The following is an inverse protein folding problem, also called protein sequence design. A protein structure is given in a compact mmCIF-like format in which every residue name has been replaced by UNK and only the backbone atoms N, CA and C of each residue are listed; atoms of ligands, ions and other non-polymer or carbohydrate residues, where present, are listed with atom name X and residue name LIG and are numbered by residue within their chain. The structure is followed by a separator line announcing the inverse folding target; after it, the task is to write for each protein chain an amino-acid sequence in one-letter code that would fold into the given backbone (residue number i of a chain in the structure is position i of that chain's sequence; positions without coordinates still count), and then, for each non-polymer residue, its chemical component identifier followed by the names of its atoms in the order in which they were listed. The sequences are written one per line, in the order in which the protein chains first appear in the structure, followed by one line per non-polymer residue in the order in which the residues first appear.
data_IF_571834016357
#
_entry.id   IF_571834016357
#
_cell.length_a   1.000
_cell.length_b   1.000
_cell.length_c   1.000
_cell.angle_alpha   90.00
_cell.angle_beta   90.00
_cell.angle_gamma   90.00
#
_symmetry.space_group_name_H-M   'P 1'
#
loop_
_entity.id
_entity.type
_entity.pdbx_description
1 polymer ?
#
# COMPACT_ATOMS: atom_id res chain seq x y z
N UNK A 1 -11.56 -8.31 17.35
CA UNK A 1 -11.01 -9.02 15.90
C UNK A 1 -9.64 -8.71 15.24
N UNK A 2 -9.70 -7.21 15.26
CA UNK A 2 -8.02 -6.02 15.10
C UNK A 2 -7.64 -6.30 15.78
N UNK A 3 -6.33 -6.71 15.92
CA UNK A 3 -4.88 -6.41 16.52
C UNK A 3 -4.40 -7.68 17.80
N UNK A 4 -4.84 -8.59 17.73
CA UNK A 4 -4.52 -10.08 18.54
C UNK A 4 -3.81 -10.72 18.44
N UNK A 5 -3.62 -11.12 17.04
CA UNK A 5 -2.33 -11.85 16.42
C UNK A 5 -1.92 -11.13 15.36
N UNK A 6 -1.78 -11.31 13.67
CA UNK A 6 -0.62 -10.46 12.94
C UNK A 6 -1.70 -9.32 12.63
N UNK A 7 -0.98 -8.21 12.54
CA UNK A 7 -1.35 -6.96 11.93
C UNK A 7 -0.44 -6.47 10.87
N UNK A 8 -1.30 -5.22 10.17
CA UNK A 8 -0.68 -4.51 9.61
C UNK A 8 0.68 -3.75 9.29
N UNK A 9 1.02 -3.63 10.43
CA UNK A 9 2.42 -3.05 10.77
C UNK A 9 3.60 -4.19 10.71
N UNK A 10 3.03 -5.54 11.23
CA UNK A 10 3.83 -6.80 10.78
C UNK A 10 4.48 -7.18 9.10
N UNK A 11 3.12 -7.03 8.41
CA UNK A 11 3.01 -7.50 7.21
C UNK A 11 4.13 -5.96 6.35
N UNK A 12 3.94 -4.60 6.74
CA UNK A 12 4.70 -3.64 6.03
C UNK A 12 6.21 -3.96 6.97
N UNK A 13 6.37 -4.53 7.85
CA UNK A 13 8.00 -4.41 8.21
C UNK A 13 8.52 -5.39 7.70
N UNK A 14 8.17 -6.95 7.44
CA UNK A 14 8.19 -8.11 6.42
C UNK A 14 8.57 -7.72 5.31
N UNK A 15 7.79 -6.72 4.49
CA UNK A 15 7.66 -6.17 2.97
C UNK A 15 8.96 -5.17 2.69
N UNK A 16 9.03 -4.29 4.06
CA UNK A 16 10.44 -3.37 4.17
C UNK A 16 12.06 -4.13 4.37
N UNK A 17 12.05 -5.27 5.29
CA UNK A 17 13.41 -6.49 4.86
C UNK A 17 13.55 -7.23 3.65
N UNK A 18 11.85 -7.74 3.10
CA UNK A 18 11.83 -8.46 2.06
C UNK A 18 12.63 -7.43 1.21
N UNK A 19 12.16 -6.11 0.29
CA UNK A 19 12.22 -5.38 -0.43
C UNK A 19 14.03 -5.14 -0.61
N UNK A 20 14.66 -4.79 0.79
CA UNK A 20 16.05 -5.04 0.53
C UNK A 20 16.50 -5.72 0.66
N UNK A 21 16.35 -6.61 0.73
CA UNK A 21 17.30 -8.02 0.78
C UNK A 21 16.96 -8.47 -1.09
N UNK A 22 15.94 -8.18 -1.42
CA UNK A 22 15.92 -8.33 -2.96
C UNK A 22 16.65 -7.47 -3.51
N UNK A 23 16.76 -6.12 -3.49
CA UNK A 23 17.43 -5.10 -3.86
C UNK A 23 19.12 -5.21 -3.37
N UNK A 24 19.31 -5.67 -2.21
CA UNK A 24 20.71 -6.16 -2.66
C UNK A 24 21.49 -7.16 -2.99
N UNK A 25 20.84 -8.10 -3.35
CA UNK A 25 21.39 -9.43 -3.90
C UNK A 25 21.77 -8.89 -5.23
N UNK A 26 22.75 -9.90 -5.32
CA UNK A 26 23.37 -9.61 -6.86
C UNK A 26 22.46 -10.20 -8.02
N UNK A 27 22.04 -11.17 -7.34
CA UNK A 27 20.99 -12.27 -8.39
C UNK A 27 20.21 -11.37 -8.66
N UNK A 28 19.11 -10.61 -8.55
CA UNK A 28 18.13 -10.01 -8.72
C UNK A 28 18.46 -8.66 -9.72
N UNK A 29 19.74 -8.12 -9.32
CA UNK A 29 20.52 -7.21 -10.20
C UNK A 29 21.05 -7.63 -11.65
N UNK A 30 21.23 -8.88 -11.30
CA UNK A 30 21.65 -9.48 -12.27
C UNK A 30 20.52 -10.26 -14.02
N UNK A 31 19.84 -9.84 -13.15
CA UNK A 31 18.48 -10.73 -14.22
C UNK A 31 17.89 -10.00 -15.10
N UNK A 32 17.53 -10.18 -16.41
CA UNK A 32 17.68 -9.36 -17.40
C UNK A 32 16.30 -8.53 -16.95
N UNK A 33 16.02 -7.77 -17.03
CA UNK A 33 14.54 -6.54 -16.53
C UNK A 33 14.25 -6.33 -14.89
N UNK A 34 15.89 -6.59 -14.04
CA UNK A 34 16.00 -6.36 -13.14
C UNK A 34 15.12 -6.86 -12.55
N UNK A 35 14.94 -6.16 -10.72
CA UNK A 35 14.21 -6.91 -9.68
C UNK A 35 12.38 -7.47 -9.59
N UNK A 36 11.84 -6.10 -10.59
CA UNK A 36 10.20 -5.97 -11.07
C UNK A 36 10.14 -7.44 -11.71
N UNK A 37 10.59 -7.81 -12.64
CA UNK A 37 10.67 -9.11 -13.74
C UNK A 37 10.68 -10.44 -12.95
N UNK A 38 11.73 -10.14 -11.88
CA UNK A 38 11.70 -11.93 -10.97
C UNK A 38 10.59 -11.31 -9.58
N UNK A 39 9.84 -10.57 -9.27
CA UNK A 39 8.42 -10.52 -8.40
C UNK A 39 7.36 -10.57 -8.95
N UNK A 40 7.46 -9.95 -10.45
CA UNK A 40 6.26 -10.27 -11.05
C UNK A 40 5.83 -11.80 -11.91
N UNK A 41 6.99 -12.44 -11.73
CA UNK A 41 6.96 -13.96 -11.78
C UNK A 41 6.69 -14.35 -10.79
N UNK A 42 7.07 -14.13 -9.22
CA UNK A 42 6.54 -14.93 -8.44
C UNK A 42 4.50 -14.34 -8.16
N UNK A 43 4.49 -13.15 -8.69
CA UNK A 43 2.90 -12.96 -8.37
C UNK A 43 2.43 -13.49 -9.34
N UNK A 44 2.60 -14.16 -10.81
CA UNK A 44 2.33 -15.14 -11.31
C UNK A 44 2.05 -16.24 -11.07
N UNK A 45 2.91 -16.79 -10.24
CA UNK A 45 2.61 -17.84 -9.80
C UNK A 45 1.85 -17.93 -8.44
N UNK A 46 1.73 -16.84 -7.68
CA UNK A 46 1.10 -16.51 -6.59
C UNK A 46 -0.41 -16.52 -7.25
N UNK A 47 -1.01 -16.16 -8.41
CA UNK A 47 -2.14 -16.42 -8.63
C UNK A 47 -2.60 -17.21 -8.89
N UNK A 48 -1.85 -18.40 -10.03
CA UNK A 48 -1.53 -19.48 -10.33
C UNK A 48 -2.47 -20.54 -9.35
N UNK A 49 -1.67 -20.42 -7.81
CA UNK A 49 -1.77 -20.98 -6.44
C UNK A 49 -3.28 -20.44 -6.10
N UNK A 50 -3.98 -19.30 -6.06
CA UNK A 50 -5.02 -18.81 -5.78
C UNK A 50 -5.94 -18.84 -6.71
N UNK A 51 -6.05 -19.10 -7.80
CA UNK A 51 -6.82 -19.92 -9.14
C UNK A 51 -6.92 -21.30 -8.74
N UNK A 52 -6.14 -22.07 -8.00
CA UNK A 52 -6.08 -23.41 -7.64
C UNK A 52 -6.67 -23.64 -5.67
N UNK A 53 -7.52 -22.49 -5.86
CA UNK A 53 -8.07 -23.18 -4.73
C UNK A 53 -7.15 -21.85 -3.13
N UNK A 54 -5.95 -21.43 -3.67
CA UNK A 54 -6.01 -21.13 -2.01
C UNK A 54 -6.59 -19.86 -1.94
N UNK A 55 -6.92 -18.76 -2.75
CA UNK A 55 -8.23 -17.61 -2.78
C UNK A 55 -8.98 -18.45 -1.76
N UNK A 56 -9.84 -19.67 -2.57
CA UNK A 56 -11.09 -19.76 -1.01
C UNK A 56 -10.61 -19.83 0.11
N UNK A 57 -9.21 -20.48 0.78
CA UNK A 57 -8.71 -21.17 1.40
C UNK A 57 -8.30 -19.34 2.51
N UNK A 58 -7.88 -18.79 1.66
CA UNK A 58 -7.93 -17.36 2.60
C UNK A 58 -8.59 -16.48 2.65
N UNK A 59 -9.38 -16.51 1.64
CA UNK A 59 -10.97 -15.68 2.14
C UNK A 59 -12.07 -16.54 2.96
N UNK A 60 -12.32 -17.20 3.03
CA UNK A 60 -13.71 -18.27 3.56
C UNK A 60 -13.51 -19.15 4.92
N UNK A 61 -12.18 -19.76 4.67
CA UNK A 61 -11.66 -20.65 5.84
C UNK A 61 -12.12 -20.18 7.54
N UNK A 62 -12.16 -21.26 7.91
CA UNK A 62 -11.95 -20.93 9.54
C UNK A 62 -10.84 -20.56 9.97
N UNK A 63 -10.47 -19.35 10.74
CA UNK A 63 -9.54 -19.03 11.36
C UNK A 63 -8.86 -19.77 12.35
N UNK A 64 -9.68 -21.27 12.30
CA UNK A 64 -8.67 -22.25 13.72
C UNK A 64 -8.75 -23.35 12.58
N UNK A 65 -7.50 -24.12 13.20
CA UNK A 65 -7.35 -25.50 12.56
C UNK A 65 -8.15 -26.13 13.58
N UNK A 66 -8.39 -25.95 14.84
CA UNK A 66 -8.99 -26.82 15.99
C UNK A 66 -10.45 -26.66 15.82
N UNK A 67 -11.36 -27.61 15.60
CA UNK A 67 -12.56 -27.65 15.90
C UNK A 67 -12.32 -28.52 17.02
N UNK A 68 -12.75 -27.52 18.39
CA UNK A 68 -12.68 -27.82 20.01
C UNK A 68 -13.45 -29.14 19.83
N UNK A 69 -12.68 -29.98 19.99
CA UNK A 69 -13.48 -30.83 20.22
C UNK A 69 -14.03 -31.18 21.42
N UNK A 70 -15.98 -31.59 21.78
CA UNK A 70 -16.50 -31.52 22.58
C UNK A 70 -15.53 -30.73 24.42
N UNK A 71 -16.84 -29.90 24.58
CA UNK A 71 -16.98 -29.69 25.64
C UNK A 71 -16.88 -31.11 26.77
N UNK A 72 -16.15 -31.66 27.40
CA UNK A 72 -16.19 -32.25 28.74
C UNK A 72 -14.55 -32.58 29.51
N UNK A 73 -14.33 -32.18 30.53
CA UNK A 73 -13.38 -32.80 31.16
C UNK A 73 -12.54 -32.85 31.25
N UNK A 74 -10.94 -31.67 31.87
CA UNK A 74 -10.01 -31.92 32.34
C UNK A 74 -8.77 -32.82 31.76
N UNK A 75 -8.81 -33.03 30.69
CA UNK A 75 -7.82 -33.85 29.92
C UNK A 75 -6.36 -33.13 29.73
N UNK A 76 -5.21 -33.65 30.34
CA UNK A 76 -3.94 -32.96 30.07
C UNK A 76 -3.84 -32.07 29.41
N UNK A 77 -3.11 -30.70 29.86
CA UNK A 77 -2.64 -29.79 28.81
C UNK A 77 -1.56 -30.16 28.37
N UNK A 78 -1.65 -31.04 27.72
CA UNK A 78 -0.31 -31.66 26.35
C UNK A 78 -0.46 -30.11 25.42
N UNK A 79 0.09 -29.14 25.41
CA UNK A 79 0.08 -27.98 24.58
C UNK A 79 0.58 -28.27 23.22
N UNK A 80 -0.58 -28.79 22.65
CA UNK A 80 -0.52 -29.36 21.06
C UNK A 80 0.31 -28.16 20.57
N UNK A 81 2.07 -28.08 20.38
CA UNK A 81 2.33 -26.90 19.31
C UNK A 81 2.01 -27.09 18.34
N UNK A 82 1.44 -27.85 17.61
CA UNK A 82 1.26 -28.32 15.92
C UNK A 82 -0.09 -27.63 15.46
N UNK A 83 -1.27 -27.86 17.14
CA UNK A 83 -2.66 -27.07 16.79
C UNK A 83 -2.39 -25.83 17.07
N UNK A 84 -1.52 -25.29 18.10
CA UNK A 84 -1.41 -23.72 18.52
C UNK A 84 -0.68 -23.39 17.50
N UNK A 85 0.15 -23.93 16.53
CA UNK A 85 1.02 -22.69 15.19
C UNK A 85 0.42 -23.02 14.33
N UNK A 86 -0.75 -23.77 13.84
CA UNK A 86 -1.82 -23.94 12.81
C UNK A 86 -2.80 -23.10 13.22
N UNK A 87 -2.82 -22.75 14.19
CA UNK A 87 -4.37 -21.83 14.91
C UNK A 87 -3.85 -20.21 14.23
N UNK A 88 -2.53 -20.01 15.09
CA UNK A 88 -1.94 -18.86 14.63
C UNK A 88 -1.72 -18.19 12.58
N UNK A 89 -1.36 -19.39 12.31
CA UNK A 89 -1.13 -19.12 10.51
C UNK A 89 -2.21 -19.15 10.05
N UNK A 90 -3.65 -20.22 10.63
CA UNK A 90 -5.10 -19.54 9.80
C UNK A 90 -5.83 -18.58 10.23
N UNK A 91 -5.46 -17.97 11.33
CA UNK A 91 -5.94 -16.47 12.16
C UNK A 91 -5.26 -15.83 11.48
N UNK A 92 -3.93 -15.66 10.88
CA UNK A 92 -2.97 -15.09 10.19
C UNK A 92 -2.87 -14.78 8.86
N UNK A 93 -3.12 -15.55 7.51
CA UNK A 93 -3.16 -16.01 6.92
C UNK A 93 -2.96 -15.26 5.90
N UNK A 94 -4.08 -14.08 5.86
CA UNK A 94 -4.23 -13.20 4.88
C UNK A 94 -2.94 -12.39 4.84
N UNK A 95 -2.48 -12.01 5.89
CA UNK A 95 -1.41 -10.66 6.16
C UNK A 95 -0.02 -11.88 6.16
N UNK A 96 0.00 -13.12 6.04
CA UNK A 96 1.63 -13.80 5.77
C UNK A 96 1.70 -14.18 4.10
N UNK A 97 0.70 -14.10 4.06
CA UNK A 97 0.47 -14.90 1.93
C UNK A 97 0.38 -13.14 1.41
N UNK A 98 -0.50 -12.12 1.98
CA UNK A 98 -0.25 -11.23 1.70
C UNK A 98 0.81 -10.24 0.94
N UNK A 99 2.02 -10.56 1.95
CA UNK A 99 3.06 -9.99 1.99
C UNK A 99 3.84 -10.40 0.10
N UNK A 100 3.45 -11.24 -0.61
CA UNK A 100 3.98 -11.64 -1.90
C UNK A 100 3.23 -10.81 -2.50
N UNK A 101 2.22 -9.70 -2.50
CA UNK A 101 1.44 -8.91 -3.24
C UNK A 101 1.64 -7.31 -2.89
N UNK A 102 2.03 -7.58 -1.52
CA UNK A 102 2.73 -6.00 -1.41
C UNK A 102 3.92 -6.04 -1.51
N UNK A 103 4.87 -7.10 -1.47
CA UNK A 103 6.32 -6.60 -1.69
C UNK A 103 6.35 -6.85 -3.83
N UNK A 104 5.23 -7.69 -4.71
CA UNK A 104 5.02 -6.72 -6.06
C UNK A 104 4.56 -5.47 -6.18
N UNK A 105 3.92 -4.72 -5.22
CA UNK A 105 3.12 -3.44 -5.45
C UNK A 105 4.62 -2.64 -5.06
N UNK A 106 5.33 -3.09 -3.97
CA UNK A 106 6.42 -2.08 -3.74
C UNK A 106 7.46 -1.89 -4.56
N UNK A 107 8.05 -3.32 -5.10
CA UNK A 107 8.95 -2.95 -5.73
C UNK A 107 8.65 -2.58 -7.58
N UNK A 108 7.58 -3.03 -7.77
CA UNK A 108 6.99 -2.71 -9.56
C UNK A 108 6.82 -1.21 -9.14
N UNK A 109 5.80 -0.39 -8.52
CA UNK A 109 6.11 0.71 -8.02
C UNK A 109 6.88 1.40 -8.10
N UNK A 110 8.02 1.08 -7.37
CA UNK A 110 9.78 1.66 -7.40
C UNK A 110 10.54 1.63 -8.79
N UNK A 111 10.30 0.54 -9.39
CA UNK A 111 11.01 0.52 -10.78
C UNK A 111 10.22 0.89 -12.27
N UNK A 112 8.88 1.09 -12.20
CA UNK A 112 8.11 1.35 -12.95
C UNK A 112 7.63 2.79 -12.83
N UNK A 113 6.93 3.52 -11.60
CA UNK A 113 6.53 4.71 -11.77
C UNK A 113 7.30 5.56 -10.81
N UNK A 114 8.32 5.14 -10.14
CA UNK A 114 9.49 5.69 -9.60
C UNK A 114 10.51 5.96 -10.56
N UNK A 115 11.78 4.79 -10.98
CA UNK A 115 12.98 5.12 -12.35
C UNK A 115 12.10 5.33 -13.52
N UNK A 116 11.40 4.58 -14.20
CA UNK A 116 10.40 4.70 -15.01
C UNK A 116 10.27 6.22 -15.61
N UNK A 117 9.56 6.20 -15.28
CA UNK A 117 7.90 7.48 -15.19
C UNK A 117 9.16 8.92 -14.47
N UNK A 118 9.59 8.68 -13.61
CA UNK A 118 9.19 9.89 -12.43
C UNK A 118 11.27 10.61 -12.54
N UNK A 119 11.98 9.16 -12.45
CA UNK A 119 13.02 9.84 -12.09
C UNK A 119 13.82 10.27 -13.68
N UNK A 120 15.09 11.34 -13.40
CA UNK A 120 16.30 12.08 -13.72
C UNK A 120 17.96 11.16 -13.93
N UNK A 121 17.88 10.88 -14.20
CA UNK A 121 19.15 9.97 -14.31
C UNK A 121 20.56 10.80 -14.81
N UNK A 122 20.46 12.00 -14.90
CA UNK A 122 21.88 12.72 -15.26
C UNK A 122 21.53 13.89 -15.56
N UNK A 123 21.02 14.57 -15.14
CA UNK A 123 20.87 16.06 -15.72
C UNK A 123 20.29 16.84 -14.01
N UNK A 124 21.56 17.93 -13.79
CA UNK A 124 21.02 19.04 -12.80
C UNK A 124 19.84 19.77 -12.91
N UNK A 125 19.98 20.07 -13.98
CA UNK A 125 18.90 20.97 -14.74
C UNK A 125 17.46 19.93 -15.32
N UNK A 126 16.40 20.68 -15.15
CA UNK A 126 15.00 20.20 -15.33
C UNK A 126 14.68 20.48 -16.56
N UNK A 127 14.77 19.85 -17.94
CA UNK A 127 14.49 20.59 -19.13
C UNK A 127 13.11 20.47 -19.23
N UNK A 128 12.27 21.53 -19.74
CA UNK A 128 10.85 21.69 -19.97
C UNK A 128 10.36 20.84 -20.85
N UNK A 129 11.35 19.81 -21.80
CA UNK A 129 11.14 18.55 -22.62
C UNK A 129 10.96 17.72 -21.53
N UNK A 130 12.04 16.99 -20.60
CA UNK A 130 11.95 16.46 -19.33
C UNK A 130 10.63 15.83 -18.84
N UNK A 131 9.90 17.35 -18.29
CA UNK A 131 8.86 17.65 -17.61
C UNK A 131 7.40 17.05 -18.55
N UNK A 132 7.75 17.17 -19.77
CA UNK A 132 6.56 16.92 -20.74
C UNK A 132 6.70 15.06 -20.67
N UNK A 133 7.93 14.70 -21.23
CA UNK A 133 8.39 13.55 -21.38
C UNK A 133 7.53 12.57 -19.95
N UNK A 134 7.47 12.92 -18.33
CA UNK A 134 7.43 12.83 -17.20
C UNK A 134 5.49 12.46 -17.85
N UNK A 135 5.27 13.16 -17.93
CA UNK A 135 3.90 13.23 -18.31
C UNK A 135 3.22 12.54 -19.20
N UNK A 136 3.91 12.26 -20.44
CA UNK A 136 3.69 11.36 -21.11
C UNK A 136 3.77 9.85 -20.78
N UNK A 137 4.97 9.58 -20.14
CA UNK A 137 5.66 8.43 -19.50
C UNK A 137 4.48 8.28 -18.65
N UNK A 138 3.60 8.56 -17.54
CA UNK A 138 2.05 8.21 -16.84
C UNK A 138 1.11 8.24 -17.42
N UNK A 139 0.91 9.03 -18.73
CA UNK A 139 -0.41 8.60 -18.80
C UNK A 139 -0.57 7.06 -19.73
N UNK A 140 0.69 6.59 -20.19
CA UNK A 140 0.85 5.45 -21.17
C UNK A 140 1.17 4.81 -20.32
N UNK A 141 2.02 4.35 -19.17
CA UNK A 141 1.95 3.42 -18.44
C UNK A 141 0.38 3.59 -17.36
N UNK A 142 -0.17 4.44 -16.96
CA UNK A 142 -2.02 4.51 -16.84
C UNK A 142 -2.61 3.53 -17.52
N UNK A 143 -2.54 4.15 -19.09
CA UNK A 143 -3.45 3.52 -19.32
C UNK A 143 -3.24 2.11 -19.85
N UNK A 144 -1.88 1.39 -20.07
CA UNK A 144 -1.39 -0.04 -20.21
C UNK A 144 -2.00 -0.67 -19.08
N UNK A 145 -1.59 -0.33 -17.37
CA UNK A 145 -2.32 -0.86 -16.38
C UNK A 145 -3.74 -0.57 -16.32
N UNK A 146 -4.41 0.22 -16.94
CA UNK A 146 -5.63 0.10 -16.98
C UNK A 146 -6.37 -1.08 -17.38
N UNK A 147 -5.40 -1.09 -19.04
CA UNK A 147 -5.55 -2.15 -19.91
C UNK A 147 -5.80 -3.50 -19.66
N UNK A 148 -4.54 -3.87 -19.13
CA UNK A 148 -4.23 -4.77 -18.38
C UNK A 148 -5.44 -5.41 -17.17
N UNK A 149 -5.46 -4.66 -16.55
CA UNK A 149 -7.09 -5.10 -15.75
C UNK A 149 -8.13 -5.32 -16.18
N UNK A 150 -8.69 -4.83 -16.86
CA UNK A 150 -9.63 -5.00 -17.67
C UNK A 150 -9.61 -6.45 -18.59
N UNK A 151 -8.43 -6.79 -18.74
CA UNK A 151 -8.53 -7.88 -19.79
C UNK A 151 -8.36 -9.30 -18.28
N UNK A 152 -7.41 -8.72 -17.28
CA UNK A 152 -7.64 -9.91 -15.93
C UNK A 152 -8.91 -9.79 -15.43
N UNK A 153 -9.86 -8.91 -15.38
CA UNK A 153 -11.39 -8.98 -15.03
C UNK A 153 -12.15 -9.50 -15.99
N UNK A 154 -11.74 -9.33 -17.67
CA UNK A 154 -12.97 -9.40 -18.09
C UNK A 154 -12.64 -10.82 -18.76
N UNK A 155 -11.46 -11.24 -19.21
CA UNK A 155 -11.08 -12.52 -20.05
C UNK A 155 -10.63 -13.46 -19.09
N UNK A 156 -9.83 -13.60 -18.16
CA UNK A 156 -9.72 -14.03 -17.01
C UNK A 156 -10.66 -14.41 -15.62
N UNK A 157 -11.61 -13.76 -15.41
CA UNK A 157 -12.70 -13.87 -14.78
C UNK A 157 -11.70 -13.39 -13.11
N UNK A 158 -10.48 -12.77 -12.99
CA UNK A 158 -10.09 -12.15 -11.91
C UNK A 158 -10.70 -11.90 -11.11
N UNK A 159 -11.52 -11.78 -10.16
CA UNK A 159 -11.80 -10.67 -9.59
C UNK A 159 -10.78 -9.84 -8.78
N UNK A 160 -11.18 -8.01 -8.42
CA UNK A 160 -10.09 -7.78 -7.57
C UNK A 160 -10.49 -8.09 -5.73
N UNK A 161 -9.34 -8.77 -5.25
CA UNK A 161 -9.41 -8.70 -4.21
C UNK A 161 -8.53 -7.97 -3.51
N UNK A 162 -8.89 -7.50 -2.03
CA UNK A 162 -7.77 -6.93 -1.16
C UNK A 162 -7.20 -7.95 0.05
N UNK A 163 -8.23 -9.45 0.18
CA UNK A 163 -7.59 -9.96 1.08
C UNK A 163 -7.04 -10.99 0.96
N UNK A 164 -7.01 -11.16 -0.59
CA UNK A 164 -5.79 -12.07 -0.69
C UNK A 164 -4.60 -11.55 -1.93
N UNK A 165 -4.73 -10.09 -1.81
CA UNK A 165 -3.47 -9.45 -2.26
C UNK A 165 -3.31 -9.55 -3.69
N UNK A 166 -4.43 -10.56 -4.55
CA UNK A 166 -4.36 -10.67 -5.68
C UNK A 166 -3.26 -10.08 -7.40
N UNK A 167 -3.59 -10.74 -8.13
CA UNK A 167 -2.73 -10.11 -9.29
C UNK A 167 -3.71 -8.85 -9.93
N UNK A 168 -4.89 -9.03 -9.57
CA UNK A 168 -5.65 -7.90 -10.65
C UNK A 168 -5.61 -6.65 -9.24
N UNK A 169 -5.94 -7.41 -7.88
CA UNK A 169 -5.75 -6.06 -7.32
C UNK A 169 -4.09 -5.77 -7.18
N UNK A 170 -3.26 -6.05 -7.11
CA UNK A 170 -1.88 -5.69 -7.21
C UNK A 170 -1.91 -4.63 -8.30
N UNK A 171 -2.23 -4.71 -9.75
CA UNK A 171 -2.57 -4.18 -10.62
C UNK A 171 -3.51 -3.05 -10.73
N UNK A 172 -4.32 -3.16 -10.10
CA UNK A 172 -5.39 -2.13 -9.67
C UNK A 172 -4.85 -0.67 -9.18
N UNK A 173 -4.15 -1.49 -7.99
CA UNK A 173 -3.13 -0.52 -7.13
C UNK A 173 -2.15 0.35 -7.96
N UNK A 174 -1.92 -0.20 -8.92
CA UNK A 174 -0.77 0.05 -9.20
C UNK A 174 -1.39 1.16 -10.62
N UNK A 175 -2.43 0.82 -11.52
CA UNK A 175 -3.03 2.02 -12.05
C UNK A 175 -3.48 2.74 -11.57
N UNK A 176 -4.25 2.61 -10.16
CA UNK A 176 -4.98 3.88 -9.51
C UNK A 176 -3.70 4.74 -8.68
N UNK A 177 -2.44 4.94 -8.62
CA UNK A 177 -1.70 5.26 -8.41
C UNK A 177 -0.79 5.78 -9.70
N UNK A 178 0.16 5.33 -10.60
CA UNK A 178 -0.22 6.26 -11.76
C UNK A 178 -1.29 7.05 -12.51
N UNK A 179 -2.37 6.72 -12.40
CA UNK A 179 -3.23 7.96 -12.50
C UNK A 179 -3.25 8.85 -11.26
N UNK A 180 -3.02 8.99 -10.23
CA UNK A 180 -2.87 10.14 -9.40
C UNK A 180 -1.97 11.14 -9.62
N UNK A 181 -0.91 10.43 -9.73
CA UNK A 181 0.84 10.99 -10.01
C UNK A 181 0.64 11.53 -11.38
N UNK A 182 -0.27 11.09 -12.56
CA UNK A 182 -0.52 11.46 -13.70
C UNK A 182 -1.58 13.19 -13.34
N UNK A 183 -2.64 12.85 -12.53
CA UNK A 183 -3.25 14.47 -12.08
C UNK A 183 -2.65 15.18 -11.11
N UNK A 184 -1.75 14.83 -10.21
CA UNK A 184 -1.06 15.95 -9.54
C UNK A 184 0.47 16.33 -10.92
N UNK A 185 0.54 15.67 -11.52
CA UNK A 185 1.45 16.64 -12.43
C UNK A 185 0.27 17.24 -13.65
N UNK A 186 -0.27 16.85 -13.70
CA UNK A 186 -1.59 18.26 -14.70
C UNK A 186 -2.12 19.06 -14.04
N UNK A 187 -2.14 19.09 -12.71
CA UNK A 187 -2.63 20.19 -11.81
C UNK A 187 -1.16 21.04 -11.59
N UNK A 188 -0.32 20.45 -10.87
CA UNK A 188 1.32 21.40 -11.30
C UNK A 188 1.44 22.47 -12.82
N UNK A 189 0.90 21.38 -13.64
CA UNK A 189 1.09 22.10 -15.00
C UNK A 189 0.31 22.83 -15.27
N UNK A 190 -0.77 23.23 -14.98
CA UNK A 190 -2.10 24.30 -15.60
C UNK A 190 -1.60 25.13 -14.58
N UNK A 191 -1.32 24.66 -13.09
CA UNK A 191 -1.03 25.74 -11.83
C UNK A 191 0.00 26.64 -12.57
N UNK A 192 0.86 26.66 -13.22
CA UNK A 192 2.49 27.34 -13.99
C UNK A 192 3.50 27.43 -12.33
N UNK A 193 2.84 26.24 -11.27
CA UNK A 193 3.64 26.50 -10.16
C UNK A 193 5.05 25.52 -10.58
N UNK A 194 6.35 26.63 -10.58
CA UNK A 194 7.39 26.49 -11.33
C UNK A 194 7.95 25.26 -11.22
N UNK A 195 7.86 24.28 -11.80
CA UNK A 195 8.44 23.20 -11.38
C UNK A 195 10.43 22.50 -12.25
N UNK A 196 10.96 23.71 -12.71
CA UNK A 196 11.71 24.52 -13.35
C UNK A 196 12.58 24.65 -11.95
N UNK A 197 12.26 24.84 -10.68
CA UNK A 197 13.10 25.04 -9.43
C UNK A 197 13.32 23.60 -9.02
N UNK A 198 12.68 22.51 -9.64
CA UNK A 198 12.88 21.22 -8.72
C UNK A 198 11.58 21.33 -7.98
N UNK A 199 10.84 20.15 -7.80
CA UNK A 199 9.54 19.74 -7.33
C UNK A 199 10.14 19.55 -5.26
N UNK A 200 9.62 20.93 -5.47
CA UNK A 200 9.56 21.31 -3.76
C UNK A 200 8.30 20.87 -3.61
N UNK A 201 7.92 19.94 -2.70
CA UNK A 201 7.04 19.15 -2.52
C UNK A 201 6.07 19.99 -1.56
N UNK A 202 5.21 20.01 -1.75
CA UNK A 202 3.74 21.13 -1.13
C UNK A 202 4.15 20.48 0.36
N UNK A 203 3.75 21.43 0.98
CA UNK A 203 4.12 21.56 2.20
C UNK A 203 3.31 20.64 3.43
N UNK A 204 2.31 20.21 2.83
CA UNK A 204 1.16 19.23 3.27
C UNK A 204 2.42 17.76 3.02
N UNK A 205 2.51 17.24 1.80
CA UNK A 205 3.15 16.56 1.42
C UNK A 205 4.39 16.36 2.29
N UNK A 206 5.46 17.60 2.29
CA UNK A 206 6.55 17.59 3.09
C UNK A 206 6.08 17.34 4.45
N UNK A 207 4.90 17.63 5.68
CA UNK A 207 4.52 17.70 6.42
C UNK A 207 3.94 16.14 6.79
N UNK A 208 2.94 15.20 6.18
CA UNK A 208 2.96 14.04 6.06
C UNK A 208 4.36 13.18 5.71
N UNK A 209 5.01 12.91 4.74
CA UNK A 209 6.57 12.70 4.74
C UNK A 209 7.23 12.65 6.24
N UNK A 210 7.43 13.74 6.83
CA UNK A 210 8.15 13.85 8.19
C UNK A 210 7.84 12.75 9.29
N UNK A 211 6.31 13.31 9.60
CA UNK A 211 5.20 12.76 10.25
C UNK A 211 4.05 11.91 10.04
N UNK A 212 4.65 10.33 9.40
CA UNK A 212 4.70 9.44 8.71
C UNK A 212 3.38 8.81 9.66
N UNK A 213 4.25 8.37 10.77
CA UNK A 213 3.63 7.55 12.29
C UNK A 213 2.44 8.15 12.74
N UNK A 214 3.13 9.78 13.24
CA UNK A 214 1.93 10.10 14.43
C UNK A 214 0.51 10.20 13.57
N UNK A 215 0.87 11.14 12.06
CA UNK A 215 -0.40 11.20 11.22
C UNK A 215 -1.18 10.11 11.29
N UNK A 216 -0.82 8.97 10.85
CA UNK A 216 -1.49 7.23 10.72
C UNK A 216 -2.17 7.06 12.15
N UNK A 217 -1.40 7.39 13.04
CA UNK A 217 -2.35 6.64 14.20
C UNK A 217 -3.41 7.87 14.66
N UNK A 218 -3.18 8.90 14.48
CA UNK A 218 -4.37 10.21 14.33
C UNK A 218 -5.64 9.61 13.37
N UNK A 219 -5.10 9.50 12.38
CA UNK A 219 -6.00 8.92 11.12
C UNK A 219 -6.72 7.62 12.03
N UNK A 220 -6.29 6.60 11.94
CA UNK A 220 -7.02 5.61 12.38
C UNK A 220 -7.93 5.97 13.87
N UNK A 221 -7.53 6.79 14.82
CA UNK A 221 -7.98 7.33 15.87
C UNK A 221 -9.44 7.99 15.40
N UNK A 222 -9.13 8.69 14.50
CA UNK A 222 -10.23 9.42 14.00
C UNK A 222 -11.20 8.57 13.12
N UNK A 223 -10.92 7.39 12.34
CA UNK A 223 -11.61 6.54 12.10
C UNK A 223 -12.50 5.55 13.31
N UNK A 224 -11.68 5.40 13.70
CA UNK A 224 -13.28 4.95 15.09
C UNK A 224 -13.80 5.96 15.93
N UNK A 225 -13.56 7.10 15.68
CA UNK A 225 -14.76 7.88 16.32
C UNK A 225 -15.20 8.03 15.13
N UNK A 226 -15.60 8.13 14.14
CA UNK A 226 -16.51 8.35 13.03
C UNK A 226 -17.50 7.38 12.93
N UNK A 227 -16.55 5.68 12.73
CA UNK A 227 -17.52 4.58 13.12
C UNK A 227 -18.61 4.29 14.32
N UNK A 228 -17.58 5.23 15.39
CA UNK A 228 -18.17 4.57 16.64
C UNK A 228 -19.78 6.00 16.43
N UNK A 229 -19.55 6.77 16.15
CA UNK A 229 -20.42 7.74 16.11
C UNK A 229 -21.53 7.89 15.14
N UNK A 230 -21.33 7.01 14.39
CA UNK A 230 -22.74 6.81 13.25
C UNK A 230 -22.54 5.58 12.33
N UNK A 231 -23.73 4.75 12.23
CA UNK A 231 -23.77 4.11 11.25
C UNK A 231 -23.00 4.49 9.83
N UNK A 232 -21.86 4.32 9.62
CA UNK A 232 -21.50 4.10 8.18
C UNK A 232 -22.04 3.64 7.25
N UNK A 233 -22.23 2.19 7.11
CA UNK A 233 -22.96 1.70 6.09
C UNK A 233 -23.88 1.95 5.68
N UNK A 234 -25.17 2.91 6.47
CA UNK A 234 -26.63 3.92 6.46
C UNK A 234 -26.56 5.04 5.81
N UNK A 235 -25.44 5.52 6.00
CA UNK A 235 -24.96 7.18 5.14
C UNK A 235 -25.47 7.28 4.35
N UNK A 236 -26.20 8.36 3.23
CA UNK A 236 -26.43 8.98 2.10
C UNK A 236 -25.24 8.91 1.53
N UNK A 237 -24.90 8.89 0.18
CA UNK A 237 -23.50 9.64 -1.06
C UNK A 237 -23.58 10.71 -0.28
N UNK A 238 -24.55 11.97 -0.38
CA UNK A 238 -23.56 13.08 -0.02
C UNK A 238 -23.38 13.25 1.61
N UNK A 239 -24.02 13.05 2.07
CA UNK A 239 -23.73 13.82 4.06
C UNK A 239 -22.40 12.61 3.81
N UNK A 240 -21.96 11.30 3.02
CA UNK A 240 -20.93 10.42 3.38
C UNK A 240 -19.53 11.20 2.76
N UNK A 241 -19.60 11.80 1.67
CA UNK A 241 -18.34 12.87 1.00
C UNK A 241 -18.40 14.43 1.88
N UNK A 242 -19.28 14.33 2.11
CA UNK A 242 -18.85 15.40 2.96
C UNK A 242 -18.28 15.66 4.39
N UNK A 243 -18.71 14.47 5.27
CA UNK A 243 -18.14 13.52 6.34
C UNK A 243 -16.72 13.32 5.93
N UNK A 244 -16.40 12.58 5.13
CA UNK A 244 -14.96 12.10 4.06
C UNK A 244 -14.01 13.85 4.05
N UNK A 245 -14.82 14.52 3.12
CA UNK A 245 -13.89 15.52 3.21
C UNK A 245 -13.84 16.24 4.54
N UNK A 246 -14.23 16.61 5.25
CA UNK A 246 -13.88 16.81 6.64
C UNK A 246 -12.82 16.17 7.52
N UNK A 247 -13.18 15.16 7.30
CA UNK A 247 -12.62 13.56 8.19
C UNK A 247 -10.73 14.29 7.47
N UNK A 248 -11.03 14.42 5.91
CA UNK A 248 -9.54 14.46 5.30
C UNK A 248 -8.68 15.75 5.84
N UNK A 249 -9.68 17.01 5.71
CA UNK A 249 -9.02 18.36 6.07
C UNK A 249 -8.74 18.33 7.80
N UNK A 250 -9.84 17.88 8.53
CA UNK A 250 -8.82 17.87 9.90
C UNK A 250 -7.56 16.97 9.40
N UNK A 251 -6.93 15.53 9.01
CA UNK A 251 -5.88 14.86 9.22
C UNK A 251 -4.98 15.92 8.51
N UNK A 252 -5.35 16.33 7.29
CA UNK A 252 -4.35 17.19 6.78
C UNK A 252 -3.65 18.81 7.34
N UNK A 253 -4.60 18.92 8.63
CA UNK A 253 -4.13 20.37 9.02
C UNK A 253 -3.47 19.78 9.76
N UNK A 254 -3.78 18.78 10.97
CA UNK A 254 -3.13 17.95 11.92
C UNK A 254 -1.63 17.55 11.63
N UNK A 255 -1.71 17.44 10.11
CA UNK A 255 0.09 17.34 9.80
C UNK A 255 0.75 18.12 9.91
N UNK A 256 0.06 19.29 9.39
CA UNK A 256 0.95 20.77 9.23
C UNK A 256 0.90 21.22 10.58
N UNK A 257 0.26 21.11 11.35
CA UNK A 257 0.50 21.57 13.00
C UNK A 257 1.57 20.65 13.69
N UNK A 258 1.51 19.46 13.50
CA UNK A 258 2.60 18.48 13.84
C UNK A 258 3.96 19.00 13.57
N UNK A 259 4.18 19.20 12.06
CA UNK A 259 5.50 20.14 11.66
C UNK A 259 6.03 21.42 11.95
N UNK A 260 5.21 22.17 11.93
CA UNK A 260 5.34 23.31 12.77
C UNK A 260 5.70 23.18 14.50
N UNK A 261 5.17 22.48 15.06
CA UNK A 261 5.53 21.99 16.49
C UNK A 261 7.28 21.43 17.00
N UNK A 262 7.21 20.51 15.47
CA UNK A 262 8.71 19.99 15.32
C UNK A 262 9.69 21.13 15.53
N UNK A 263 9.77 22.35 14.44
CA UNK A 263 10.31 23.37 14.20
C UNK A 263 10.46 24.39 15.37
N UNK A 264 9.43 25.09 15.70
CA UNK A 264 9.75 25.97 17.17
C UNK A 264 10.32 25.20 18.03
N UNK A 265 10.33 23.38 18.21
CA UNK A 265 10.89 22.72 19.02
C UNK A 265 12.52 22.73 19.03
N UNK A 266 12.69 22.20 17.87
CA UNK A 266 14.11 22.35 17.36
C UNK A 266 15.24 23.69 17.31
N UNK A 267 13.87 25.02 17.04
CA UNK A 267 15.00 26.22 17.17
C UNK A 267 14.84 26.36 18.32
N UNK A 268 13.97 25.97 19.76
CA UNK A 268 14.27 26.40 21.25
C UNK A 268 15.14 25.46 21.52
N UNK A 269 15.56 24.37 21.44
CA UNK A 269 17.19 23.30 21.70
C UNK A 269 18.23 24.32 20.68
N UNK A 270 18.38 24.57 19.88
CA UNK A 270 19.84 25.72 19.34
C UNK A 270 19.84 27.21 19.98
N UNK A 271 19.03 27.60 21.18
CA UNK A 271 19.05 28.49 22.02
C UNK A 271 19.42 28.12 23.33
N UNK A 272 19.18 27.06 23.70
CA UNK A 272 19.33 26.37 24.94
C UNK A 272 20.68 25.72 25.25
#
# INVERSE_FOLDING_TARGET
EYGVRWNFFLTLAAVAVLVKCIRRRALFRRWPGGPSVAVLILLVAYQAALSAGLQFYVESEPRTCSARVGSDRWEKINIDIKGVLCDIFASDREGILGIIGYTAIHVISEDVLGRFCIWNRGSSHVSPFYVKSVGGRLLITSVVLWLALIVLVRQFGISVSRRSTNLSFVVWVLAHNATFLLVLWLCLAVLKINIDKGFTAFPLFQALNKNVLPTFLIANILTGVVNLSMNTLEVDDFPAILIILLYLSIVSLLALVLVRKDFINSEVKKFS
#
